data_IF_894069258327
#
_entry.id   IF_894069258327
#
_cell.length_a   1.000
_cell.length_b   1.000
_cell.length_c   1.000
_cell.angle_alpha   90.00
_cell.angle_beta   90.00
_cell.angle_gamma   90.00
#
_symmetry.space_group_name_H-M   'P 1'
#
loop_
_entity.id
_entity.type
_entity.pdbx_description
1 polymer ?
#
# COMPACT_ATOMS: atom_id res chain seq x y z
N UNK A 1 2.70 30.17 5.28
CA UNK A 1 1.29 31.13 3.87
C UNK A 1 1.08 29.39 3.53
N UNK A 2 -0.52 29.45 4.07
CA UNK A 2 -1.08 28.00 3.12
C UNK A 2 -1.41 27.90 1.96
N UNK A 3 -0.09 27.24 1.40
CA UNK A 3 -0.29 28.04 -0.12
C UNK A 3 -1.75 27.77 -1.05
N UNK A 4 -2.14 28.47 -1.76
CA UNK A 4 -3.41 28.87 -2.22
C UNK A 4 -3.47 27.86 -3.68
N UNK A 5 -3.79 26.65 -3.33
CA UNK A 5 -3.51 25.78 -4.19
C UNK A 5 -4.75 26.29 -5.39
N UNK A 6 -4.22 26.70 -6.62
CA UNK A 6 -4.95 27.09 -7.64
C UNK A 6 -5.68 25.85 -7.65
N UNK A 7 -7.22 26.03 -8.55
CA UNK A 7 -8.44 24.68 -8.55
C UNK A 7 -7.80 23.50 -9.31
N UNK A 8 -7.01 24.27 -10.36
CA UNK A 8 -7.17 22.97 -11.29
C UNK A 8 -5.59 22.52 -11.53
N UNK A 9 -4.60 23.58 -11.50
CA UNK A 9 -3.08 23.52 -11.82
C UNK A 9 -2.08 23.88 -10.79
N UNK A 10 -1.29 24.46 -10.33
CA UNK A 10 -0.57 25.09 -9.45
C UNK A 10 1.02 24.50 -9.74
N UNK A 11 1.36 26.12 -9.92
CA UNK A 11 3.15 25.63 -10.07
C UNK A 11 4.02 25.84 -8.89
N UNK A 12 4.79 24.68 -9.02
CA UNK A 12 5.35 24.67 -7.48
C UNK A 12 6.71 24.83 -7.99
N UNK A 13 7.85 25.67 -7.12
CA UNK A 13 9.06 26.33 -7.59
C UNK A 13 9.77 25.69 -6.30
N UNK A 14 10.88 25.65 -6.72
CA UNK A 14 12.54 25.33 -5.89
C UNK A 14 12.23 25.96 -4.24
N UNK A 15 12.75 25.52 -3.48
CA UNK A 15 12.09 25.94 -2.20
C UNK A 15 10.94 26.23 -1.92
N UNK A 16 9.76 25.76 -2.07
CA UNK A 16 8.15 25.74 -1.45
C UNK A 16 8.44 24.19 -0.50
N UNK A 17 8.72 23.57 -0.72
CA UNK A 17 8.65 23.10 0.74
C UNK A 17 8.38 23.11 2.08
N UNK A 18 6.92 23.20 2.55
CA UNK A 18 6.85 23.39 3.99
C UNK A 18 6.46 22.20 4.76
N UNK A 19 7.49 22.00 5.45
CA UNK A 19 7.41 20.75 6.63
C UNK A 19 5.84 20.92 6.93
N UNK A 20 5.30 21.86 7.76
CA UNK A 20 3.87 21.82 8.13
C UNK A 20 2.54 21.59 7.31
N UNK A 21 2.99 21.43 6.15
CA UNK A 21 1.93 21.37 4.94
C UNK A 21 1.79 19.98 4.58
N UNK A 22 3.11 19.44 4.75
CA UNK A 22 3.13 17.74 4.32
C UNK A 22 3.23 16.43 5.47
N UNK A 23 3.46 16.74 6.51
CA UNK A 23 3.28 15.95 7.66
C UNK A 23 2.18 15.85 8.48
N UNK A 24 1.85 15.42 9.22
CA UNK A 24 1.05 15.38 10.26
C UNK A 24 1.57 16.11 11.78
N UNK A 25 0.92 17.17 12.16
CA UNK A 25 1.14 17.62 13.20
C UNK A 25 2.40 16.84 14.75
N UNK A 26 1.55 15.69 14.84
CA UNK A 26 2.06 14.47 15.61
C UNK A 26 3.66 13.78 15.33
N UNK A 27 3.43 13.80 13.89
CA UNK A 27 4.83 13.37 12.83
C UNK A 27 5.63 14.25 13.00
N UNK A 28 5.73 15.66 13.21
CA UNK A 28 6.54 16.63 13.25
C UNK A 28 7.37 17.06 15.06
N UNK A 29 6.30 16.55 15.65
CA UNK A 29 6.49 16.54 17.33
C UNK A 29 6.86 14.81 17.61
N UNK A 30 7.16 14.07 16.57
CA UNK A 30 7.92 12.62 17.11
C UNK A 30 9.12 12.36 16.92
N UNK A 31 9.74 11.55 17.49
CA UNK A 31 10.98 10.93 16.76
C UNK A 31 10.78 9.60 16.78
N UNK A 32 11.60 9.08 15.88
CA UNK A 32 11.51 7.76 15.40
C UNK A 32 11.86 6.79 15.89
N UNK A 33 11.09 5.42 16.55
CA UNK A 33 11.90 4.75 17.07
C UNK A 33 13.49 4.36 17.25
N UNK A 34 14.63 3.89 17.58
CA UNK A 34 15.77 3.56 17.34
C UNK A 34 15.53 2.14 16.60
N UNK A 35 15.06 1.28 16.60
CA UNK A 35 14.82 -0.19 15.61
C UNK A 35 14.61 0.13 14.64
N UNK A 36 13.59 0.89 14.56
CA UNK A 36 12.60 1.49 13.68
C UNK A 36 13.93 2.37 12.35
N UNK A 37 14.56 2.99 12.72
CA UNK A 37 15.46 3.65 12.35
C UNK A 37 16.79 2.76 11.72
N UNK A 38 16.90 1.68 12.42
CA UNK A 38 18.27 0.69 12.11
C UNK A 38 17.33 -0.26 11.04
N UNK A 39 16.71 -0.45 11.55
CA UNK A 39 15.68 -1.03 10.42
C UNK A 39 15.59 -0.84 8.70
N UNK A 40 15.43 0.79 8.39
CA UNK A 40 15.27 1.52 7.70
C UNK A 40 16.97 1.53 7.01
N UNK A 41 18.17 1.29 8.04
CA UNK A 41 19.28 1.23 7.20
C UNK A 41 19.89 -0.31 6.86
N UNK A 42 19.15 -1.01 7.14
CA UNK A 42 19.94 -2.82 7.09
C UNK A 42 20.20 -2.84 5.90
N UNK A 43 21.74 -3.25 5.18
CA UNK A 43 21.86 -4.17 3.90
C UNK A 43 20.81 -4.67 3.40
N UNK A 44 21.01 -5.26 2.38
CA UNK A 44 20.42 -6.77 1.85
C UNK A 44 21.17 -7.79 2.36
N UNK A 45 22.29 -7.50 2.39
CA UNK A 45 23.01 -8.73 2.94
C UNK A 45 22.64 -9.02 4.14
N UNK A 46 22.37 -8.10 5.43
CA UNK A 46 22.14 -8.55 6.39
C UNK A 46 20.43 -8.81 7.00
N UNK A 47 19.63 -8.13 5.99
CA UNK A 47 18.26 -8.35 5.64
C UNK A 47 18.79 -10.06 5.31
N UNK A 48 18.75 -10.96 4.20
CA UNK A 48 19.01 -11.83 4.23
C UNK A 48 19.76 -13.10 5.14
N UNK A 49 20.58 -12.55 5.39
CA UNK A 49 21.32 -13.33 6.48
C UNK A 49 20.48 -13.73 7.74
N UNK A 50 20.00 -12.42 8.42
CA UNK A 50 19.03 -12.30 9.56
C UNK A 50 17.46 -13.40 9.42
N UNK A 51 16.99 -13.16 8.00
CA UNK A 51 15.68 -13.77 7.57
C UNK A 51 16.26 -15.33 7.47
N UNK A 52 17.68 -15.52 6.82
CA UNK A 52 17.90 -17.39 6.32
C UNK A 52 18.00 -17.68 7.69
N UNK A 53 18.38 -17.10 8.67
CA UNK A 53 19.03 -17.72 10.00
C UNK A 53 18.15 -17.88 10.92
N UNK A 54 16.63 -17.34 10.72
CA UNK A 54 15.62 -17.89 11.04
C UNK A 54 14.43 -18.34 10.66
N UNK A 55 14.55 -19.01 9.58
CA UNK A 55 14.07 -19.29 8.25
C UNK A 55 15.18 -21.19 7.55
N UNK A 56 15.37 -21.26 8.25
CA UNK A 56 16.82 -21.94 7.40
C UNK A 56 16.38 -22.95 6.12
N UNK A 57 15.62 -23.42 5.88
CA UNK A 57 14.47 -23.77 4.60
C UNK A 57 14.35 -22.83 3.84
N UNK A 58 14.31 -21.65 3.67
CA UNK A 58 14.67 -20.57 2.98
C UNK A 58 16.01 -20.66 2.06
N UNK A 59 16.02 -20.50 0.99
CA UNK A 59 17.04 -20.20 0.05
C UNK A 59 17.45 -19.06 0.11
N UNK A 60 18.54 -18.59 0.63
CA UNK A 60 19.76 -17.47 0.59
C UNK A 60 19.43 -16.70 -0.20
N UNK A 61 20.41 -17.69 -1.38
CA UNK A 61 20.34 -16.62 -2.90
C UNK A 61 19.11 -15.78 -3.42
N UNK A 62 18.36 -16.92 -3.19
CA UNK A 62 16.60 -16.40 -3.75
C UNK A 62 16.23 -14.97 -3.31
N UNK A 63 16.44 -15.49 -2.08
CA UNK A 63 15.84 -13.72 -1.01
C UNK A 63 17.11 -12.72 -1.58
N UNK A 64 18.21 -13.07 -1.65
CA UNK A 64 18.91 -11.73 -1.92
C UNK A 64 18.56 -11.08 -3.29
N UNK A 65 18.77 -12.31 -4.20
CA UNK A 65 18.49 -12.03 -6.00
C UNK A 65 16.94 -11.26 -6.03
N UNK A 66 15.78 -11.43 -4.64
CA UNK A 66 14.38 -10.49 -4.60
C UNK A 66 15.02 -9.32 -3.98
N UNK A 67 15.44 -9.05 -2.85
CA UNK A 67 16.02 -7.89 -2.70
C UNK A 67 16.76 -7.03 -3.44
N UNK A 68 17.71 -7.26 -4.39
CA UNK A 68 18.27 -6.79 -5.32
C UNK A 68 17.63 -6.44 -6.58
N UNK A 69 16.36 -7.04 -6.67
CA UNK A 69 15.75 -6.76 -7.93
C UNK A 69 14.90 -5.95 -8.34
N UNK A 70 15.15 -5.13 -9.26
CA UNK A 70 14.81 -3.58 -9.92
C UNK A 70 13.69 -3.55 -10.39
N UNK A 71 12.22 -3.42 -10.10
CA UNK A 71 11.30 -3.68 -10.81
C UNK A 71 11.30 -2.91 -11.78
N UNK A 72 10.44 -3.07 -13.32
CA UNK A 72 10.43 -2.67 -14.61
C UNK A 72 9.06 -1.73 -14.31
N UNK A 73 8.15 -2.07 -13.75
CA UNK A 73 6.92 -1.25 -13.75
C UNK A 73 6.44 -0.98 -12.83
N UNK A 74 6.80 -1.50 -11.08
CA UNK A 74 6.25 -1.12 -9.89
C UNK A 74 7.61 -1.11 -9.45
N UNK A 75 7.89 -0.06 -9.47
CA UNK A 75 8.89 0.66 -8.71
C UNK A 75 8.50 1.61 -7.03
N UNK A 76 7.30 1.60 -7.19
CA UNK A 76 6.65 2.10 -5.51
C UNK A 76 5.58 1.87 -5.00
N UNK A 77 5.61 1.00 -4.08
CA UNK A 77 4.49 0.14 -3.58
C UNK A 77 4.38 0.12 -2.29
N UNK A 78 2.98 -0.19 -1.45
CA UNK A 78 2.99 0.07 0.21
C UNK A 78 1.83 -1.18 -0.31
N UNK A 79 2.44 -2.49 0.90
CA UNK A 79 1.70 -3.40 1.28
C UNK A 79 1.32 -3.74 2.64
N UNK A 80 0.08 -4.07 2.78
CA UNK A 80 -0.67 -3.76 4.25
C UNK A 80 -0.70 -5.64 4.76
N UNK A 81 0.06 -5.45 5.71
CA UNK A 81 0.21 -6.99 6.55
C UNK A 81 -0.46 -7.12 7.69
N UNK A 82 -0.47 -8.30 7.68
CA UNK A 82 -1.40 -8.52 9.40
C UNK A 82 -0.69 -9.17 10.01
N UNK A 83 -0.05 -9.11 11.48
CA UNK A 83 0.25 -9.82 12.45
C UNK A 83 0.41 -11.12 13.19
N UNK A 84 0.24 -12.30 12.55
CA UNK A 84 -1.13 -13.44 13.00
C UNK A 84 -0.09 -14.16 13.45
N UNK A 85 -1.22 -15.28 14.15
CA UNK A 85 -0.63 -16.47 14.97
C UNK A 85 -1.57 -17.83 14.62
N UNK A 86 -0.88 -18.96 14.63
CA UNK A 86 -1.99 -19.91 14.56
C UNK A 86 -1.73 -20.48 16.27
N UNK A 87 -2.58 -21.83 16.14
CA UNK A 87 -3.01 -22.05 17.75
C UNK A 87 -1.64 -23.33 18.25
N UNK A 88 -0.22 -23.40 17.11
CA UNK A 88 0.71 -23.90 17.62
C UNK A 88 1.99 -22.62 18.46
N UNK A 89 1.09 -21.57 17.93
CA UNK A 89 2.49 -20.15 18.27
C UNK A 89 3.22 -19.68 17.42
N UNK A 90 2.67 -20.95 16.34
CA UNK A 90 3.70 -20.02 14.87
C UNK A 90 3.07 -18.38 14.39
N UNK A 91 4.14 -17.65 14.66
CA UNK A 91 3.98 -15.97 14.06
C UNK A 91 4.57 -15.88 12.69
N UNK A 92 3.12 -15.26 11.87
CA UNK A 92 3.43 -14.90 10.79
C UNK A 92 3.39 -13.19 9.78
N UNK A 93 3.89 -12.90 9.36
CA UNK A 93 3.19 -11.40 8.71
C UNK A 93 2.29 -11.79 7.42
N UNK A 94 0.67 -11.82 7.64
CA UNK A 94 0.33 -12.11 5.87
C UNK A 94 -0.12 -10.83 5.50
N UNK A 95 0.25 -11.34 3.98
CA UNK A 95 -0.14 -10.26 2.99
C UNK A 95 -1.50 -10.48 2.48
N UNK A 96 -1.66 -8.58 2.95
CA UNK A 96 -3.58 -8.49 2.76
C UNK A 96 -4.00 -7.74 1.40
N UNK A 97 -3.18 -6.74 0.89
CA UNK A 97 -3.11 -6.31 -0.29
C UNK A 97 -1.88 -5.59 -0.71
N UNK A 98 -1.40 -5.43 -1.54
CA UNK A 98 -0.09 -4.68 -2.09
C UNK A 98 -0.56 -3.82 -3.01
N UNK A 99 -0.18 -1.97 -2.92
CA UNK A 99 -0.87 -1.14 -3.45
C UNK A 99 0.51 -0.02 -4.36
N UNK A 100 -0.50 -0.08 -5.35
CA UNK A 100 0.32 1.45 -6.54
C UNK A 100 0.03 2.52 -5.85
N UNK A 101 0.60 3.82 -5.66
CA UNK A 101 0.59 4.98 -5.27
C UNK A 101 0.10 4.71 -3.67
N UNK A 102 0.57 4.29 -2.95
CA UNK A 102 0.84 4.14 -1.61
C UNK A 102 1.18 5.56 -0.73
N UNK A 103 -0.20 5.88 -0.10
CA UNK A 103 0.21 7.20 1.17
C UNK A 103 0.70 6.40 2.25
N UNK A 104 1.66 7.30 3.25
CA UNK A 104 1.99 6.98 4.44
C UNK A 104 3.18 7.80 4.78
N UNK A 105 4.02 8.73 3.32
CA UNK A 105 4.89 9.43 4.39
C UNK A 105 4.71 10.40 5.03
N UNK A 106 3.66 10.66 4.79
CA UNK A 106 2.99 12.15 6.30
C UNK A 106 2.49 11.28 7.59
N UNK A 107 2.67 9.98 7.42
CA UNK A 107 2.59 9.39 8.51
C UNK A 107 3.98 8.65 9.54
N UNK A 108 4.95 8.88 8.79
CA UNK A 108 6.36 8.70 8.93
C UNK A 108 7.48 9.33 9.72
N UNK A 109 7.72 9.29 10.84
CA UNK A 109 8.62 10.29 12.10
C UNK A 109 9.69 10.15 11.42
N UNK A 110 10.15 11.80 10.84
CA UNK A 110 12.02 11.76 9.94
C UNK A 110 12.72 10.95 10.82
N UNK A 111 13.54 10.26 9.81
CA UNK A 111 15.09 9.92 9.77
C UNK A 111 15.73 10.62 10.46
N UNK A 112 16.13 11.89 9.99
CA UNK A 112 16.84 12.70 10.05
C UNK A 112 16.33 14.28 9.99
N UNK A 113 15.91 14.48 11.64
CA UNK A 113 15.27 15.81 11.58
C UNK A 113 15.90 17.15 11.15
N UNK A 114 16.90 17.03 10.25
CA UNK A 114 17.52 18.22 9.55
C UNK A 114 17.35 17.87 8.05
N UNK A 115 16.47 16.85 7.50
CA UNK A 115 15.91 17.19 6.37
C UNK A 115 14.72 16.58 6.21
N UNK A 116 14.28 17.69 6.51
CA UNK A 116 12.71 18.44 6.32
C UNK A 116 11.44 17.43 5.67
N UNK A 117 12.44 16.92 4.17
CA UNK A 117 11.55 16.26 3.59
C UNK A 117 11.47 14.96 3.42
N UNK A 118 12.25 14.47 4.12
CA UNK A 118 12.36 12.92 4.48
C UNK A 118 12.27 11.86 3.79
N UNK A 119 11.25 11.19 3.85
CA UNK A 119 10.59 10.25 3.07
C UNK A 119 10.37 10.65 1.74
N UNK A 120 10.02 11.42 1.33
CA UNK A 120 9.83 12.51 0.07
C UNK A 120 10.89 12.39 -0.37
N UNK A 121 11.86 12.55 0.19
CA UNK A 121 13.38 12.96 -0.78
C UNK A 121 13.97 11.79 -1.23
N UNK A 122 14.05 10.53 -0.27
CA UNK A 122 14.01 9.21 -0.68
C UNK A 122 14.12 8.52 -1.52
N UNK A 123 12.18 8.85 -2.01
CA UNK A 123 11.80 8.46 -2.94
C UNK A 123 12.26 9.30 -4.25
N UNK A 124 12.49 10.76 -3.92
CA UNK A 124 12.51 11.68 -5.64
C UNK A 124 14.20 11.02 -6.24
N UNK A 125 14.87 11.35 -4.78
CA UNK A 125 16.29 11.16 -5.31
C UNK A 125 16.75 9.90 -5.67
N UNK A 126 16.18 8.79 -4.85
CA UNK A 126 16.88 7.23 -5.61
C UNK A 126 15.96 6.44 -6.26
N UNK A 127 14.78 6.89 -6.85
CA UNK A 127 13.73 6.32 -7.77
C UNK A 127 13.52 7.45 -8.79
N UNK A 128 12.67 8.22 -8.38
CA UNK A 128 12.21 8.87 -9.42
C UNK A 128 13.04 9.90 -10.45
N UNK A 129 14.11 10.57 -9.45
CA UNK A 129 15.34 11.37 -10.68
C UNK A 129 16.32 10.60 -11.30
N UNK A 130 16.77 9.14 -10.99
CA UNK A 130 17.21 8.45 -11.94
C UNK A 130 16.37 7.59 -13.33
N UNK A 131 15.05 7.99 -12.60
CA UNK A 131 14.33 7.26 -14.21
C UNK A 131 13.90 8.50 -14.91
N UNK A 132 13.93 9.71 -14.88
CA UNK A 132 14.12 10.76 -15.58
C UNK A 132 15.24 11.27 -16.13
N UNK A 133 16.16 11.65 -15.38
CA UNK A 133 17.75 11.60 -15.78
C UNK A 133 18.02 10.31 -17.25
N UNK A 134 17.52 9.01 -17.07
CA UNK A 134 17.77 8.29 -17.65
C UNK A 134 16.70 8.46 -18.83
N UNK A 135 15.39 8.81 -19.03
CA UNK A 135 14.82 9.06 -20.02
C UNK A 135 14.81 10.18 -21.18
N UNK A 136 14.76 10.06 -22.24
CA UNK A 136 15.26 10.52 -23.61
C UNK A 136 13.89 11.38 -23.68
N UNK A 137 13.16 11.89 -22.85
CA UNK A 137 12.28 13.13 -23.60
C UNK A 137 12.05 14.27 -22.87
N UNK A 138 11.66 15.72 -23.75
CA UNK A 138 11.65 16.85 -23.67
C UNK A 138 10.29 17.49 -23.26
N UNK A 139 10.14 18.61 -21.78
CA UNK A 139 9.20 19.03 -21.48
C UNK A 139 9.75 18.65 -20.04
N UNK A 140 8.56 19.84 -19.27
CA UNK A 140 8.22 19.60 -17.59
C UNK A 140 8.41 18.50 -17.17
N UNK A 141 7.92 18.99 -16.00
CA UNK A 141 7.62 17.93 -14.78
C UNK A 141 6.59 18.23 -14.45
N UNK A 142 5.75 17.08 -14.04
CA UNK A 142 3.98 17.11 -13.39
C UNK A 142 3.90 16.37 -12.03
N UNK A 143 3.07 16.48 -11.17
CA UNK A 143 2.38 15.73 -10.29
C UNK A 143 1.23 15.78 -10.60
N UNK A 144 0.78 14.56 -10.95
CA UNK A 144 -1.09 14.12 -11.29
C UNK A 144 -1.57 13.88 -9.89
N UNK A 145 -2.40 14.06 -9.59
CA UNK A 145 -3.39 13.16 -8.41
C UNK A 145 -4.72 13.49 -8.65
N UNK A 146 -5.82 13.00 -8.03
CA UNK A 146 -7.23 12.50 -7.39
C UNK A 146 -7.56 12.42 -6.71
N UNK A 147 -6.39 12.74 -5.63
CA UNK A 147 -6.81 12.85 -3.93
C UNK A 147 -5.94 13.00 -2.32
N UNK A 148 -5.87 13.34 -2.00
CA UNK A 148 -4.59 13.51 -0.72
C UNK A 148 -3.76 14.67 -1.04
N UNK A 149 -3.94 15.90 -1.01
CA UNK A 149 -3.02 17.37 -2.07
C UNK A 149 -2.20 17.18 -1.01
N UNK A 150 -2.28 17.00 0.78
CA UNK A 150 -1.33 17.26 1.59
C UNK A 150 0.10 16.63 1.54
N UNK A 151 0.26 14.95 0.83
CA UNK A 151 1.20 14.72 0.30
C UNK A 151 1.65 15.01 -0.96
N UNK A 152 0.88 15.27 -2.17
CA UNK A 152 1.20 15.54 -3.44
C UNK A 152 1.97 16.83 -3.63
N UNK A 153 1.47 17.74 -2.93
CA UNK A 153 2.34 19.32 -2.82
C UNK A 153 3.64 18.67 -2.13
N UNK A 154 3.86 17.73 -1.15
CA UNK A 154 5.14 17.65 -0.66
C UNK A 154 5.99 16.81 -1.75
N UNK A 155 5.17 15.51 -2.46
CA UNK A 155 6.20 15.28 -3.53
C UNK A 155 6.51 16.21 -4.69
N UNK A 156 5.17 17.15 -5.14
CA UNK A 156 5.93 18.44 -5.98
C UNK A 156 7.09 19.25 -5.59
N UNK A 157 6.61 19.83 -4.15
CA UNK A 157 7.61 20.56 -3.76
C UNK A 157 9.46 19.61 -3.62
N UNK A 158 9.14 18.68 -3.32
CA UNK A 158 10.71 17.60 -3.61
C UNK A 158 11.09 17.42 -4.38
N UNK A 159 10.55 17.46 -6.40
CA UNK A 159 10.74 16.95 -6.90
C UNK A 159 11.32 18.63 -7.75
N UNK A 160 10.62 19.43 -7.39
CA UNK A 160 11.26 20.85 -7.67
C UNK A 160 12.66 21.09 -6.92
N UNK A 161 12.60 21.11 -5.57
CA UNK A 161 13.97 21.55 -5.22
C UNK A 161 15.23 20.16 -5.69
N UNK A 162 14.81 18.77 -6.11
CA UNK A 162 15.70 17.96 -6.58
C UNK A 162 16.35 17.90 -7.72
N UNK A 163 15.68 18.57 -8.55
CA UNK A 163 15.35 18.54 -10.34
C UNK A 163 16.01 20.15 -10.41
N UNK A 164 15.84 21.66 -9.14
CA UNK A 164 15.99 22.73 -9.18
C UNK A 164 15.40 23.77 -10.50
N UNK A 165 14.14 22.95 -10.66
CA UNK A 165 13.20 23.18 -11.88
C UNK A 165 11.92 23.44 -11.38
N UNK A 166 10.63 24.11 -12.07
CA UNK A 166 9.32 24.33 -11.18
C UNK A 166 8.75 22.89 -12.01
N UNK A 167 7.72 22.70 -11.27
CA UNK A 167 6.94 21.51 -10.99
C UNK A 167 5.50 21.82 -11.27
N UNK A 168 4.43 21.49 -12.21
CA UNK A 168 3.29 21.31 -12.20
C UNK A 168 2.34 20.44 -11.23
N UNK A 169 1.77 21.08 -10.44
CA UNK A 169 1.00 20.21 -9.61
C UNK A 169 -0.60 20.11 -10.01
N UNK A 170 -1.16 19.02 -10.97
CA UNK A 170 -2.45 19.12 -11.71
C UNK A 170 -3.32 18.38 -11.02
N UNK A 171 -4.00 18.63 -10.79
CA UNK A 171 -5.59 17.59 -10.32
C UNK A 171 -5.88 16.75 -11.34
N UNK A 172 -6.18 15.71 -11.16
CA UNK A 172 -6.87 14.78 -12.75
C UNK A 172 -7.73 14.05 -11.79
N UNK A 173 -8.93 14.16 -11.48
CA UNK A 173 -9.67 13.71 -10.70
C UNK A 173 -10.82 12.71 -11.83
N UNK A 174 -11.81 11.52 -11.67
CA UNK A 174 -12.68 10.92 -12.98
C UNK A 174 -13.90 11.94 -13.66
N UNK A 175 -14.07 12.34 -12.33
CA UNK A 175 -15.74 13.26 -12.98
C UNK A 175 -15.43 14.49 -13.55
N UNK A 176 -13.62 14.94 -13.65
CA UNK A 176 -13.49 16.59 -14.30
C UNK A 176 -13.85 15.81 -15.75
N UNK A 177 -14.74 16.65 -16.70
CA UNK A 177 -15.14 16.62 -18.09
C UNK A 177 -13.86 17.17 -18.85
N UNK A 178 -13.69 18.47 -18.17
CA UNK A 178 -12.11 19.27 -18.83
C UNK A 178 -11.06 19.01 -17.72
N UNK A 179 -10.51 18.54 -17.32
CA UNK A 179 -9.80 18.12 -16.71
C UNK A 179 -8.20 18.84 -17.32
N UNK A 180 -7.36 19.56 -16.27
CA UNK A 180 -6.16 20.24 -17.16
C UNK A 180 -5.02 19.23 -17.43
N UNK A 181 -5.49 17.70 -17.26
CA UNK A 181 -4.36 16.83 -18.08
C UNK A 181 -5.51 16.66 -19.56
N UNK A 182 -4.43 16.24 -20.60
CA UNK A 182 -4.64 15.31 -21.53
C UNK A 182 -3.68 14.31 -21.84
N UNK A 183 -3.65 13.72 -23.18
CA UNK A 183 -2.65 12.98 -23.76
C UNK A 183 -3.00 12.77 -24.97
N UNK A 184 -1.89 13.90 -26.05
CA UNK A 184 -1.96 13.52 -27.33
C UNK A 184 -0.67 12.67 -27.96
N UNK A 185 -0.96 11.55 -28.94
CA UNK A 185 0.24 10.53 -29.11
C UNK A 185 0.95 10.06 -27.99
N UNK A 186 0.44 9.71 -26.94
CA UNK A 186 1.03 9.61 -25.99
C UNK A 186 1.87 10.21 -24.87
N UNK A 187 1.93 11.45 -25.52
CA UNK A 187 2.85 12.17 -24.58
C UNK A 187 1.67 13.16 -24.22
N UNK A 188 1.87 13.44 -22.64
CA UNK A 188 1.08 14.03 -21.23
C UNK A 188 1.23 15.57 -21.59
N UNK A 189 0.43 16.19 -21.96
CA UNK A 189 0.35 18.04 -21.36
C UNK A 189 -0.53 18.23 -20.19
N UNK A 190 0.13 19.04 -19.45
CA UNK A 190 -0.74 20.21 -18.56
C UNK A 190 -1.28 21.38 -18.99
N UNK A 191 -2.17 21.71 -18.42
CA UNK A 191 -2.35 22.87 -18.54
C UNK A 191 -2.47 24.58 -17.82
N UNK A 192 -1.31 25.09 -17.94
CA UNK A 192 -0.27 26.11 -17.22
C UNK A 192 -2.10 27.12 -16.63
N UNK A 193 -1.29 28.26 -15.87
CA UNK A 193 -2.47 29.23 -15.68
C UNK A 193 -2.60 30.13 -16.26
N UNK A 194 -1.68 30.48 -17.63
CA UNK A 194 -2.66 31.36 -18.63
C UNK A 194 -3.33 30.11 -20.03
N UNK A 195 -3.93 29.10 -19.21
CA UNK A 195 -4.63 28.07 -20.10
C UNK A 195 -3.61 27.42 -21.13
N UNK A 196 -2.35 27.25 -21.34
CA UNK A 196 -1.64 26.97 -22.61
C UNK A 196 -1.25 25.67 -22.25
N UNK A 197 -1.09 24.59 -23.21
CA UNK A 197 -0.75 23.52 -22.75
C UNK A 197 0.48 22.90 -23.27
N UNK A 198 1.20 22.64 -21.81
CA UNK A 198 2.37 22.45 -21.57
C UNK A 198 2.92 21.07 -21.53
N UNK A 199 3.81 20.24 -22.04
CA UNK A 199 4.54 19.40 -22.64
C UNK A 199 5.31 18.61 -21.55
N UNK A 200 4.98 17.19 -21.10
CA UNK A 200 5.62 16.71 -20.03
C UNK A 200 6.43 15.82 -20.36
N UNK A 201 7.43 15.69 -19.67
CA UNK A 201 8.67 14.64 -19.97
C UNK A 201 8.18 13.73 -19.05
N UNK A 202 7.98 13.57 -17.41
CA UNK A 202 7.94 12.73 -16.64
C UNK A 202 6.79 13.51 -15.72
N UNK A 203 6.48 11.88 -15.18
CA UNK A 203 4.85 12.63 -14.02
C UNK A 203 5.09 11.76 -12.91
N UNK A 204 5.52 12.62 -11.98
CA UNK A 204 5.05 11.66 -10.17
C UNK A 204 3.39 11.36 -10.45
N UNK A 205 2.95 10.21 -10.45
CA UNK A 205 1.61 9.98 -10.27
C UNK A 205 1.09 9.75 -9.13
N UNK A 206 0.33 9.92 -8.39
CA UNK A 206 -0.88 9.45 -7.29
C UNK A 206 -2.82 9.69 -8.19
N UNK A 207 -2.72 9.13 -8.77
CA UNK A 207 -3.93 9.27 -9.29
C UNK A 207 -4.23 7.39 -9.01
N UNK A 208 -5.17 7.54 -8.50
CA UNK A 208 -5.96 6.03 -7.70
C UNK A 208 -7.27 5.74 -8.02
N UNK A 209 -8.03 6.22 -8.14
CA UNK A 209 -9.57 5.80 -8.44
C UNK A 209 -9.94 5.58 -9.76
N UNK A 210 -9.91 4.62 -10.19
CA UNK A 210 -9.78 3.77 -11.57
C UNK A 210 -9.05 4.89 -12.81
N UNK A 211 -8.08 4.42 -12.43
CA UNK A 211 -6.84 5.25 -13.42
C UNK A 211 -6.37 5.12 -15.03
N UNK A 212 -7.31 3.98 -14.93
CA UNK A 212 -7.42 3.37 -16.35
C UNK A 212 -8.47 4.03 -17.47
N UNK A 213 -9.14 4.61 -16.75
CA UNK A 213 -9.83 5.21 -17.62
C UNK A 213 -9.75 6.59 -18.12
N UNK A 214 -8.25 6.97 -17.40
CA UNK A 214 -7.34 8.32 -17.68
C UNK A 214 -6.17 8.03 -18.31
N UNK A 215 -5.28 7.30 -17.72
CA UNK A 215 -3.91 7.14 -18.06
C UNK A 215 -3.81 5.94 -19.13
N UNK A 216 -3.09 6.22 -20.49
CA UNK A 216 -2.66 4.79 -21.15
C UNK A 216 -1.63 4.30 -20.65
N UNK A 217 -1.73 3.27 -21.34
CA UNK A 217 -1.03 2.05 -21.10
C UNK A 217 0.67 3.07 -22.62
N UNK A 218 1.75 2.68 -21.76
CA UNK A 218 2.87 2.74 -22.60
C UNK A 218 2.99 4.37 -23.16
N UNK A 219 2.86 5.32 -22.07
CA UNK A 219 3.16 6.50 -22.85
C UNK A 219 4.62 6.82 -23.15
N UNK A 220 4.70 7.92 -23.61
CA UNK A 220 6.05 9.05 -23.72
C UNK A 220 6.49 9.18 -22.94
N UNK A 221 5.51 9.86 -22.25
CA UNK A 221 5.87 10.93 -20.98
C UNK A 221 5.90 9.68 -20.01
N UNK A 222 7.39 9.64 -19.34
CA UNK A 222 7.77 8.67 -18.27
C UNK A 222 6.28 8.94 -16.74
N UNK A 223 5.93 7.62 -16.31
CA UNK A 223 4.86 7.81 -15.58
C UNK A 223 5.77 7.07 -14.45
N UNK A 224 5.78 7.60 -12.63
CA UNK A 224 6.03 6.52 -11.33
C UNK A 224 4.71 6.32 -11.05
N UNK A 225 4.12 5.20 -10.63
CA UNK A 225 4.50 4.08 -11.19
C UNK A 225 3.29 3.99 -12.93
N UNK A 226 3.79 3.54 -13.82
CA UNK A 226 2.73 3.37 -14.85
C UNK A 226 1.70 2.45 -14.66
N UNK A 227 0.83 2.69 -15.33
CA UNK A 227 -0.67 2.07 -15.26
C UNK A 227 -1.11 0.45 -15.42
N UNK A 228 -0.34 0.34 -15.97
CA UNK A 228 0.23 -1.38 -16.24
C UNK A 228 0.74 -2.35 -14.37
N UNK A 229 1.64 -1.89 -13.76
CA UNK A 229 1.70 -2.00 -12.43
C UNK A 229 0.24 -2.31 -11.66
N UNK A 230 -0.46 -1.31 -12.07
CA UNK A 230 -2.07 -1.21 -11.36
C UNK A 230 -2.39 -2.71 -11.70
N UNK A 231 -2.90 -2.50 -13.32
CA UNK A 231 -3.67 -3.98 -13.63
C UNK A 231 -3.05 -4.65 -13.93
N UNK A 232 -1.47 -5.49 -12.88
CA UNK A 232 -0.96 -6.27 -13.24
C UNK A 232 -1.40 -7.13 -11.65
N UNK A 233 -1.67 -6.06 -10.87
CA UNK A 233 -2.11 -6.69 -9.54
C UNK A 233 -2.24 -5.39 -8.62
N UNK A 234 -0.98 -4.29 -8.94
CA UNK A 234 -1.11 -3.19 -8.05
C UNK A 234 -1.97 -2.54 -7.46
N UNK A 235 -3.00 -2.53 -7.90
CA UNK A 235 -4.57 -2.49 -7.88
C UNK A 235 -5.96 -3.33 -8.00
N UNK A 236 -5.64 -4.53 -8.43
CA UNK A 236 -6.27 -4.87 -8.82
C UNK A 236 -6.29 -6.15 -7.75
N UNK A 237 -7.09 -6.60 -7.17
CA UNK A 237 -6.70 -7.67 -5.96
C UNK A 237 -6.62 -9.11 -6.36
N UNK A 238 -7.39 -9.50 -7.98
CA UNK A 238 -7.49 -10.84 -8.23
C UNK A 238 -6.14 -11.12 -9.31
N UNK A 239 -5.87 -10.33 -9.45
CA UNK A 239 -4.94 -10.39 -10.74
C UNK A 239 -3.45 -10.00 -9.48
N UNK A 240 -3.81 -9.64 -8.50
CA UNK A 240 -2.69 -9.55 -7.22
C UNK A 240 -2.48 -11.49 -7.16
N UNK A 241 -3.68 -11.84 -6.66
CA UNK A 241 -3.75 -13.06 -5.71
C UNK A 241 -3.06 -13.98 -6.56
N UNK A 242 -3.60 -13.99 -7.71
CA UNK A 242 -3.04 -14.97 -9.44
C UNK A 242 -1.34 -14.92 -9.36
N UNK A 243 -0.61 -13.34 -8.99
CA UNK A 243 0.33 -13.68 -9.28
C UNK A 243 1.38 -14.18 -8.08
N UNK A 244 0.75 -14.26 -7.30
CA UNK A 244 1.18 -14.54 -5.50
C UNK A 244 0.70 -15.87 -5.77
N UNK A 245 0.25 -17.02 -6.62
CA UNK A 245 -0.07 -18.38 -6.58
C UNK A 245 1.14 -18.65 -7.97
N UNK A 246 1.63 -17.78 -8.74
CA UNK A 246 2.49 -18.33 -9.35
C UNK A 246 3.90 -18.39 -8.97
N UNK A 247 3.94 -16.97 -7.96
CA UNK A 247 5.39 -16.74 -7.12
C UNK A 247 5.53 -17.94 -6.51
N UNK A 248 4.75 -18.32 -5.95
CA UNK A 248 4.76 -19.80 -4.68
C UNK A 248 5.00 -20.98 -5.53
N UNK A 249 4.18 -21.19 -6.42
CA UNK A 249 4.77 -22.46 -7.25
C UNK A 249 5.90 -22.14 -7.70
N UNK A 250 6.61 -20.93 -8.38
CA UNK A 250 7.46 -21.18 -8.83
C UNK A 250 8.99 -21.33 -7.39
N UNK A 251 8.73 -20.65 -6.63
CA UNK A 251 9.92 -20.59 -5.59
C UNK A 251 9.70 -21.46 -4.49
N UNK A 252 8.84 -22.60 -4.78
CA UNK A 252 8.56 -23.99 -3.75
C UNK A 252 9.46 -24.70 -3.15
N UNK A 253 10.43 -24.97 -3.90
CA UNK A 253 11.82 -25.44 -3.88
C UNK A 253 13.21 -24.86 -3.09
N UNK A 254 12.58 -23.77 -3.38
CA UNK A 254 13.36 -22.50 -2.83
C UNK A 254 12.98 -22.44 -1.16
N UNK A 255 11.79 -23.14 -0.53
CA UNK A 255 11.70 -22.62 0.72
C UNK A 255 10.64 -21.50 1.10
N UNK A 256 10.88 -20.55 0.15
CA UNK A 256 9.84 -19.25 0.16
C UNK A 256 8.64 -19.40 -0.17
N UNK A 257 7.55 -17.97 0.12
CA UNK A 257 6.26 -18.24 -0.11
C UNK A 257 5.74 -17.03 0.32
N UNK A 258 5.22 -15.85 -0.47
CA UNK A 258 4.33 -15.01 0.21
C UNK A 258 2.83 -15.88 0.92
N UNK A 259 2.94 -15.39 2.40
CA UNK A 259 2.02 -15.99 3.11
C UNK A 259 0.58 -14.81 2.45
N UNK A 260 -0.77 -15.63 2.91
CA UNK A 260 -1.38 -14.96 2.26
C UNK A 260 -2.73 -15.99 2.95
N UNK A 261 -3.65 -14.72 3.50
CA UNK A 261 -4.63 -15.96 4.33
C UNK A 261 -5.16 -16.23 2.92
N UNK A 262 -5.96 -17.66 3.05
CA UNK A 262 -6.77 -18.42 1.69
C UNK A 262 -7.75 -17.26 1.15
N UNK A 263 -7.30 -17.59 -0.24
CA UNK A 263 -8.39 -16.62 -1.09
C UNK A 263 -8.76 -17.43 -2.36
N UNK A 264 -10.22 -17.03 -2.55
CA UNK A 264 -11.15 -17.35 -3.28
C UNK A 264 -11.58 -16.38 -4.92
N UNK A 265 -11.10 -16.37 -5.69
CA UNK A 265 -11.21 -15.23 -6.68
C UNK A 265 -12.83 -15.49 -7.53
N UNK A 266 -13.13 -14.65 -8.64
CA UNK A 266 -14.00 -14.72 -9.28
C UNK A 266 -15.59 -15.44 -8.81
N UNK A 267 -15.35 -15.11 -7.07
CA UNK A 267 -16.74 -15.94 -6.87
C UNK A 267 -18.22 -15.02 -7.26
N UNK A 268 -19.05 -15.76 -7.69
CA UNK A 268 -20.61 -15.19 -8.03
C UNK A 268 -21.09 -14.90 -6.99
N UNK A 269 -22.03 -14.01 -7.03
CA UNK A 269 -23.12 -13.55 -5.99
C UNK A 269 -23.64 -15.03 -5.11
N UNK A 270 -24.16 -16.20 -5.92
CA UNK A 270 -25.22 -17.05 -5.87
C UNK A 270 -24.37 -17.73 -4.56
N UNK A 271 -23.19 -17.79 -4.65
CA UNK A 271 -22.18 -18.77 -4.60
C UNK A 271 -21.78 -18.34 -2.72
N UNK A 272 -21.95 -17.11 -2.46
CA UNK A 272 -21.42 -16.75 -1.30
C UNK A 272 -21.78 -17.07 -0.21
N UNK A 273 -22.90 -17.81 -0.35
CA UNK A 273 -23.61 -18.72 1.21
C UNK A 273 -22.52 -19.81 1.06
N UNK A 274 -22.13 -20.38 0.12
CA UNK A 274 -21.61 -21.68 -0.05
C UNK A 274 -20.47 -21.19 0.29
N UNK A 275 -19.46 -20.77 0.21
CA UNK A 275 -17.74 -20.17 0.73
C UNK A 275 -18.40 -20.21 1.95
N UNK A 276 -19.42 -19.24 2.41
CA UNK A 276 -19.24 -19.00 3.76
C UNK A 276 -19.05 -19.95 4.62
N UNK A 277 -19.83 -21.36 4.18
CA UNK A 277 -20.12 -22.53 5.22
C UNK A 277 -19.02 -23.10 4.89
N UNK A 278 -18.03 -23.48 3.52
CA UNK A 278 -16.83 -24.10 3.39
C UNK A 278 -15.96 -23.19 4.07
N UNK A 279 -15.63 -22.14 4.76
CA UNK A 279 -14.91 -21.35 5.68
C UNK A 279 -15.26 -21.77 7.35
N UNK A 280 -16.60 -22.12 7.79
CA UNK A 280 -16.67 -22.63 8.74
C UNK A 280 -17.25 -21.13 9.69
N UNK A 281 -17.89 -20.61 8.73
CA UNK A 281 -19.31 -19.87 9.06
C UNK A 281 -18.77 -18.41 9.58
N UNK A 282 -17.46 -18.06 9.03
CA UNK A 282 -16.40 -16.74 8.63
C UNK A 282 -16.10 -16.69 7.82
N UNK A 283 -15.88 -15.40 7.27
CA UNK A 283 -14.99 -15.22 5.75
C UNK A 283 -15.45 -13.32 5.72
N UNK A 284 -14.20 -13.07 4.42
CA UNK A 284 -14.03 -11.76 4.08
C UNK A 284 -14.71 -11.21 3.01
N UNK A 285 -15.51 -10.92 2.68
CA UNK A 285 -15.82 -10.55 1.27
C UNK A 285 -15.60 -8.82 0.85
N UNK A 286 -14.88 -9.21 -0.43
CA UNK A 286 -14.34 -8.06 -0.70
C UNK A 286 -14.79 -7.66 -2.37
N UNK A 287 -14.73 -6.25 -2.42
CA UNK A 287 -15.03 -5.92 -3.87
C UNK A 287 -13.82 -5.44 -4.22
N UNK A 288 -13.61 -6.24 -6.37
CA UNK A 288 -12.38 -6.41 -6.45
C UNK A 288 -11.71 -4.66 -6.63
N UNK A 289 -12.90 -3.80 -7.20
CA UNK A 289 -12.28 -2.18 -7.68
C UNK A 289 -12.49 -1.21 -6.43
N UNK A 290 -12.59 -1.88 -5.65
CA UNK A 290 -12.92 -1.14 -4.03
C UNK A 290 -11.84 -0.41 -3.94
N UNK A 291 -11.72 0.80 -3.09
CA UNK A 291 -10.48 1.04 -1.95
C UNK A 291 -10.29 1.76 -0.96
N UNK A 292 -9.49 1.45 0.17
CA UNK A 292 -9.86 2.47 1.17
C UNK A 292 -11.09 1.46 2.32
N UNK A 293 -10.99 0.27 2.16
CA UNK A 293 -12.15 -0.42 3.02
C UNK A 293 -13.17 -0.64 2.70
N UNK A 294 -13.71 0.51 1.97
CA UNK A 294 -15.25 0.53 0.93
C UNK A 294 -15.36 -0.83 0.23
N UNK A 295 -16.43 -1.41 0.63
CA UNK A 295 -16.60 -2.66 0.08
C UNK A 295 -16.05 -4.12 0.04
N UNK A 296 -15.42 -3.72 1.33
CA UNK A 296 -14.78 -4.66 2.25
C UNK A 296 -16.10 -5.39 3.63
N UNK A 297 -16.27 -6.50 3.20
CA UNK A 297 -17.35 -7.18 4.37
C UNK A 297 -16.45 -8.27 5.48
N UNK A 298 -16.02 -7.95 6.08
CA UNK A 298 -16.17 -9.11 7.40
C UNK A 298 -16.96 -9.33 7.77
N UNK A 299 -16.85 -10.85 7.81
CA UNK A 299 -18.33 -12.01 8.38
C UNK A 299 -18.33 -12.83 9.30
N UNK A 300 -18.78 -12.80 10.60
CA UNK A 300 -18.67 -14.05 11.33
C UNK A 300 -19.83 -14.61 11.39
N UNK A 301 -21.28 -14.39 11.34
CA UNK A 301 -22.49 -14.74 11.64
C UNK A 301 -23.26 -14.50 10.44
N UNK A 302 -24.43 -15.74 10.29
CA UNK A 302 -25.64 -15.52 9.23
C UNK A 302 -26.15 -13.76 9.06
N UNK A 303 -26.19 -13.02 10.28
CA UNK A 303 -26.97 -11.68 10.32
C UNK A 303 -26.16 -10.91 9.43
N UNK A 304 -24.74 -11.22 9.71
CA UNK A 304 -23.90 -9.62 8.84
C UNK A 304 -23.60 -10.49 7.32
N UNK A 305 -23.91 -11.83 7.34
CA UNK A 305 -23.87 -12.18 5.79
C UNK A 305 -25.03 -11.71 4.83
N UNK A 306 -26.30 -11.82 5.49
CA UNK A 306 -27.60 -11.22 5.24
C UNK A 306 -27.18 -10.19 4.75
N UNK A 307 -26.50 -8.93 5.98
CA UNK A 307 -26.38 -7.04 5.82
C UNK A 307 -25.23 -7.56 4.64
N UNK A 308 -24.23 -7.88 4.24
CA UNK A 308 -23.30 -7.96 3.47
C UNK A 308 -24.02 -8.48 1.77
N UNK A 309 -24.89 -9.27 1.65
CA UNK A 309 -25.62 -9.50 0.54
C UNK A 309 -26.59 -8.47 0.21
N UNK A 310 -27.36 -7.56 1.32
CA UNK A 310 -28.18 -6.81 0.85
C UNK A 310 -27.28 -5.48 0.24
N UNK A 311 -26.27 -5.09 0.59
CA UNK A 311 -24.79 -3.78 0.07
C UNK A 311 -24.49 -4.32 -0.83
N UNK A 312 -24.41 -5.73 -1.84
CA UNK A 312 -23.27 -5.24 -2.23
C UNK A 312 -24.60 -6.25 -3.86
N UNK A 313 -23.86 -6.10 -5.05
CA UNK A 313 -24.16 -6.06 -6.33
C UNK A 313 -24.80 -7.60 -6.74
N UNK A 314 -25.33 -8.16 -7.39
CA UNK A 314 -25.72 -9.10 -7.55
C UNK A 314 -25.19 -9.71 -8.86
N UNK A 315 -24.74 -8.74 -9.87
CA UNK A 315 -23.69 -8.46 -11.40
C UNK A 315 -22.35 -8.79 -11.15
N UNK A 316 -22.13 -8.84 -9.93
CA UNK A 316 -20.91 -8.68 -9.56
C UNK A 316 -19.65 -9.92 -9.37
N UNK A 317 -18.68 -10.17 -9.35
CA UNK A 317 -17.74 -11.38 -8.82
C UNK A 317 -17.17 -10.72 -7.70
N UNK A 318 -16.55 -11.38 -6.81
CA UNK A 318 -16.03 -11.39 -5.53
C UNK A 318 -14.62 -12.12 -5.37
N UNK A 319 -13.70 -11.35 -4.23
CA UNK A 319 -12.99 -12.17 -4.05
C UNK A 319 -13.60 -12.74 -2.11
N UNK A 320 -13.53 -13.59 -1.90
CA UNK A 320 -13.54 -14.19 -0.41
C UNK A 320 -12.42 -14.73 0.00
N UNK A 321 -12.42 -14.42 1.32
CA UNK A 321 -10.79 -14.25 1.68
C UNK A 321 -11.23 -15.01 3.37
N UNK A 322 -10.20 -16.08 3.56
CA UNK A 322 -10.67 -16.76 4.94
C UNK A 322 -10.30 -15.29 6.26
N UNK A 323 -11.25 -15.32 7.00
CA UNK A 323 -11.01 -14.25 8.28
C UNK A 323 -9.85 -14.44 8.87
N UNK A 324 -9.74 -13.63 9.63
CA UNK A 324 -7.87 -13.62 10.73
C UNK A 324 -9.10 -13.59 11.92
N UNK A 325 -9.23 -14.54 12.73
CA UNK A 325 -9.70 -14.54 13.62
C UNK A 325 -9.21 -13.93 14.98
N UNK A 326 -10.26 -12.88 15.76
CA UNK A 326 -9.60 -12.12 16.97
C UNK A 326 -9.26 -13.18 18.11
N UNK A 327 -9.83 -14.16 18.02
CA UNK A 327 -9.91 -14.99 19.44
C UNK A 327 -10.24 -16.96 18.99
N UNK A 328 -9.94 -17.65 19.68
CA UNK A 328 -11.10 -18.80 19.61
C UNK A 328 -12.01 -19.04 20.27
N UNK A 329 -13.12 -19.11 18.86
CA UNK A 329 -14.49 -19.71 19.13
C UNK A 329 -15.04 -21.07 19.22
N UNK A 330 -15.87 -21.15 20.40
CA UNK A 330 -16.37 -22.92 19.74
C UNK A 330 -16.81 -22.65 18.53
N UNK A 331 -16.59 -24.21 18.20
CA UNK A 331 -17.20 -24.63 16.56
C UNK A 331 -16.13 -24.11 15.40
N UNK A 332 -14.72 -23.28 15.79
CA UNK A 332 -13.70 -23.01 14.97
C UNK A 332 -12.76 -24.11 15.48
N UNK A 333 -12.48 -25.13 14.03
CA UNK A 333 -11.12 -25.74 13.95
C UNK A 333 -9.72 -25.40 14.20
N UNK A 334 -9.35 -25.02 15.39
CA UNK A 334 -7.64 -24.09 15.09
C UNK A 334 -7.10 -24.39 14.53
N UNK A 335 -6.82 -26.04 13.72
CA UNK A 335 -5.77 -26.54 12.91
C UNK A 335 -5.79 -25.72 11.60
N UNK A 336 -7.54 -25.05 11.17
CA UNK A 336 -6.99 -24.27 10.14
C UNK A 336 -7.35 -22.98 10.29
N UNK A 337 -7.16 -22.20 11.16
CA UNK A 337 -7.51 -20.94 11.92
C UNK A 337 -6.19 -20.01 11.72
N UNK A 338 -5.96 -18.77 11.39
CA UNK A 338 -5.12 -17.82 12.04
C UNK A 338 -5.77 -16.77 13.17
N UNK A 339 -5.02 -16.23 13.54
CA UNK A 339 -5.53 -14.96 14.86
C UNK A 339 -4.99 -13.88 14.65
N UNK A 340 -5.23 -12.99 14.93
CA UNK A 340 -4.54 -11.77 15.33
C UNK A 340 -3.69 -11.44 16.42
N UNK A 341 -2.77 -11.25 16.02
CA UNK A 341 -1.39 -11.27 17.34
C UNK A 341 -2.43 -9.94 18.25
N UNK A 342 -2.69 -9.10 17.59
CA UNK A 342 -2.86 -8.01 18.60
C UNK A 342 -1.62 -7.25 19.28
N UNK A 343 -2.46 -5.53 19.74
CA UNK A 343 -1.52 -4.70 20.24
C UNK A 343 -1.01 -5.72 21.76
N UNK A 344 0.24 -5.41 22.62
CA UNK A 344 0.26 -5.25 23.59
C UNK A 344 -0.82 -4.65 24.33
N UNK A 345 -1.51 -5.67 25.23
CA UNK A 345 -2.73 -5.14 26.24
C UNK A 345 -2.36 -3.62 27.43
N UNK A 346 -3.37 -2.86 26.87
CA UNK A 346 -3.10 -1.53 27.89
C UNK A 346 -3.55 -1.71 29.02
N UNK A 347 -3.35 -0.78 30.14
CA UNK A 347 -3.53 -0.83 31.42
C UNK A 347 -5.12 -1.66 32.21
N UNK A 348 -5.93 -1.63 30.72
CA UNK A 348 -7.80 -1.96 31.09
C UNK A 348 -7.58 -3.57 30.15
N UNK A 349 -6.45 -3.71 30.14
CA UNK A 349 -6.47 -5.50 29.53
C UNK A 349 -6.87 -4.99 27.78
N UNK A 350 -6.70 -4.26 27.16
CA UNK A 350 -7.24 -4.73 25.63
C UNK A 350 -6.58 -4.32 24.60
N UNK A 351 -6.66 -5.37 23.87
CA UNK A 351 -5.94 -5.52 22.61
C UNK A 351 -6.47 -5.37 21.71
N UNK A 352 -6.14 -4.83 20.27
CA UNK A 352 -6.48 -3.60 19.14
C UNK A 352 -6.13 -4.87 18.09
N UNK A 353 -6.96 -5.19 17.20
CA UNK A 353 -6.14 -5.47 15.46
C UNK A 353 -5.49 -4.26 15.27
N UNK A 354 -4.65 -4.61 14.33
CA UNK A 354 -3.69 -3.91 13.71
C UNK A 354 -3.46 -4.08 12.60
N UNK A 355 -2.84 -3.32 11.81
CA UNK A 355 -2.12 -3.82 10.39
C UNK A 355 -1.15 -3.12 10.15
N UNK A 356 0.30 -3.37 9.87
CA UNK A 356 1.24 -2.46 9.11
C UNK A 356 1.17 -2.46 7.84
N UNK A 357 1.70 -1.22 7.11
CA UNK A 357 1.26 -0.77 6.04
C UNK A 357 3.01 -0.36 5.85
N UNK A 358 3.73 -0.95 4.94
CA UNK A 358 5.25 -1.17 4.32
C UNK A 358 5.19 -0.35 3.27
N UNK A 359 5.86 0.88 3.13
CA UNK A 359 5.92 1.35 2.06
C UNK A 359 7.37 1.01 1.56
N UNK A 360 7.63 0.86 0.10
CA UNK A 360 8.95 0.56 -0.14
C UNK A 360 9.31 0.59 -1.94
N UNK A 361 10.63 1.17 -2.25
CA UNK A 361 10.81 1.41 -3.93
C UNK A 361 11.64 0.91 -4.07
N UNK A 362 11.79 0.75 -5.34
CA UNK A 362 13.43 0.54 -5.96
C UNK A 362 14.32 1.61 -6.09
N UNK A 363 15.48 0.84 -5.84
CA UNK A 363 16.68 2.04 -6.26
C UNK A 363 17.73 0.78 -6.97
N UNK A 364 19.10 2.04 -7.40
CA UNK A 364 20.14 1.23 -7.96
C UNK A 364 20.49 0.02 -7.42
N UNK A 365 20.28 -0.44 -5.97
CA UNK A 365 20.94 -1.36 -5.21
C UNK A 365 19.36 -2.82 -5.29
N UNK A 366 18.46 -2.07 -5.27
CA UNK A 366 17.41 -2.98 -5.67
C UNK A 366 16.24 -2.22 -4.83
N UNK A 367 15.19 -3.14 -4.06
CA UNK A 367 14.03 -2.87 -3.49
C UNK A 367 14.43 -2.53 -1.89
N UNK A 368 13.82 -1.32 -1.58
CA UNK A 368 14.54 -0.97 -0.01
C UNK A 368 13.27 -0.54 0.72
N UNK A 369 13.32 -0.37 2.15
CA UNK A 369 12.61 -0.32 3.06
C UNK A 369 12.04 1.56 3.05
N UNK A 370 11.25 2.16 3.03
CA UNK A 370 10.89 3.31 2.55
C UNK A 370 10.47 3.95 3.70
N UNK A 371 8.99 3.77 4.58
CA UNK A 371 7.98 4.30 5.59
C UNK A 371 7.47 3.37 6.24
N UNK A 372 7.09 2.58 7.44
CA UNK A 372 6.22 2.30 8.05
C UNK A 372 5.22 2.93 9.12
N UNK A 373 3.88 1.88 9.21
CA UNK A 373 3.30 2.82 10.32
C UNK A 373 2.15 1.31 10.33
N UNK A 374 1.49 2.07 11.33
CA UNK A 374 0.26 1.15 11.81
C UNK A 374 -0.94 2.05 12.04
N UNK A 375 -2.11 0.67 11.82
CA UNK A 375 -3.27 1.66 11.63
C UNK A 375 -4.04 0.30 12.85
N UNK A 376 -4.74 0.74 13.77
CA UNK A 376 -5.95 -0.13 14.63
C UNK A 376 -7.05 -0.08 14.03
N UNK A 377 -7.83 -1.16 14.57
CA UNK A 377 -9.31 -1.37 14.77
C UNK A 377 -10.08 -0.12 16.16
N UNK A 378 -11.27 -0.04 16.24
CA UNK A 378 -12.16 0.68 16.78
C UNK A 378 -12.10 0.29 18.01
N UNK A 379 -12.56 -1.46 18.12
CA UNK A 379 -12.65 -2.31 19.20
C UNK A 379 -12.07 -2.74 19.34
N UNK A 380 -11.17 -3.60 21.17
CA UNK A 380 -10.55 -4.56 21.13
C UNK A 380 -10.69 -5.70 20.77
N UNK A 381 -10.31 -7.01 20.39
CA UNK A 381 -9.91 -7.97 19.87
C UNK A 381 -10.54 -9.02 21.04
N UNK A 382 -10.38 -8.43 22.21
CA UNK A 382 -10.71 -9.33 23.32
C UNK A 382 -12.10 -9.23 24.89
N UNK A 383 -12.50 -8.24 24.04
CA UNK A 383 -13.72 -7.46 24.18
C UNK A 383 -14.85 -8.31 23.69
N UNK A 384 -16.25 -8.46 24.10
CA UNK A 384 -17.60 -8.77 23.63
C UNK A 384 -18.06 -7.75 23.10
N UNK A 385 -18.24 -7.92 21.28
CA UNK A 385 -18.92 -6.66 20.95
C UNK A 385 -20.32 -6.47 21.02
N UNK A 386 -20.43 -5.18 21.56
CA UNK A 386 -21.62 -4.32 22.24
C UNK A 386 -22.75 -4.69 20.80
N UNK A 387 -24.39 -4.87 21.59
CA UNK A 387 -25.23 -4.84 20.66
C UNK A 387 -25.35 -3.72 19.55
N UNK A 388 -25.73 -3.85 18.26
CA UNK A 388 -25.97 -2.62 17.15
C UNK A 388 -24.32 -2.87 16.76
N UNK A 389 -23.52 -3.10 16.99
CA UNK A 389 -21.70 -3.01 16.45
C UNK A 389 -21.96 -4.42 15.54
N UNK A 390 -21.08 -4.38 14.52
CA UNK A 390 -20.75 -5.24 13.36
C UNK A 390 -19.09 -5.09 13.77
N UNK A 391 -18.62 -6.72 13.10
CA UNK A 391 -17.22 -7.80 13.21
C UNK A 391 -16.36 -6.33 12.77
N UNK A 392 -16.57 -5.34 11.68
CA UNK A 392 -15.56 -4.33 10.88
C UNK A 392 -14.62 -3.67 12.08
N UNK A 393 -15.61 -3.21 13.34
CA UNK A 393 -15.34 -2.65 14.43
C UNK A 393 -13.79 -2.80 15.32
N UNK A 394 -13.87 -4.84 15.03
CA UNK A 394 -12.78 -5.46 15.62
C UNK A 394 -11.63 -5.44 14.59
N UNK A 395 -12.16 -5.91 13.04
CA UNK A 395 -11.28 -6.09 12.06
C UNK A 395 -10.67 -5.09 11.42
N UNK A 396 -11.87 -4.12 11.65
CA UNK A 396 -11.03 -2.77 10.36
C UNK A 396 -10.07 -1.63 10.88
N UNK A 397 -9.16 -1.90 10.20
CA UNK A 397 -7.80 -0.82 10.65
C UNK A 397 -8.13 0.34 9.74
N UNK A 398 -9.11 0.65 8.46
CA UNK A 398 -8.98 1.61 8.08
C UNK A 398 -9.35 3.10 8.84
N UNK A 399 -8.76 4.03 8.81
CA UNK A 399 -8.60 4.97 9.17
C UNK A 399 -9.54 6.18 8.50
N UNK A 400 -9.87 5.75 7.29
CA UNK A 400 -11.65 6.80 6.35
C UNK A 400 -13.11 6.57 7.70
N UNK A 401 -13.26 7.50 7.94
CA UNK A 401 -14.66 7.37 8.65
C UNK A 401 -15.34 8.49 7.58
N UNK A 402 -17.00 7.44 7.31
CA UNK A 402 -17.80 8.53 6.23
C UNK A 402 -18.26 9.23 7.43
N UNK A 403 -18.25 10.59 7.70
CA UNK A 403 -19.01 11.55 8.20
C UNK A 403 -20.60 12.44 7.93
N UNK A 404 -21.57 12.97 8.42
CA UNK A 404 -22.28 13.61 7.41
C UNK A 404 -22.46 14.58 6.26
N UNK A 405 -20.96 15.33 7.01
CA UNK A 405 -20.62 16.48 5.75
C UNK A 405 -19.50 15.80 4.71
N UNK A 406 -19.26 14.50 4.59
CA UNK A 406 -18.39 13.60 3.85
C UNK A 406 -17.12 13.28 4.82
N UNK A 407 -15.86 12.88 4.09
CA UNK A 407 -14.95 11.93 4.62
C UNK A 407 -14.41 13.04 5.89
N UNK A 408 -14.46 11.74 7.42
CA UNK A 408 -12.89 12.39 8.61
C UNK A 408 -12.15 11.37 8.38
N UNK A 409 -10.96 11.47 9.27
CA UNK A 409 -9.97 10.51 9.82
C UNK A 409 -9.90 10.35 11.32
N UNK A 410 -9.69 9.36 11.40
CA UNK A 410 -9.40 8.64 12.82
C UNK A 410 -8.28 9.22 13.50
N UNK A 411 -7.76 9.71 13.26
CA UNK A 411 -6.21 10.06 13.53
C UNK A 411 -5.96 9.61 15.11
N UNK A 412 -6.42 9.07 15.79
CA UNK A 412 -6.17 8.85 16.86
C UNK A 412 -5.97 6.72 16.93
N UNK A 413 -6.13 6.52 15.79
CA UNK A 413 -6.30 4.93 15.32
C UNK A 413 -5.01 5.15 14.56
N UNK A 414 -4.36 5.72 14.24
CA UNK A 414 -2.97 5.82 13.84
C UNK A 414 -1.58 6.16 14.56
N UNK A 415 -0.82 4.73 14.61
CA UNK A 415 0.00 4.04 15.60
C UNK A 415 1.58 4.43 14.25
N UNK A 416 2.29 5.72 15.37
CA UNK A 416 3.53 6.36 14.56
C UNK A 416 4.75 5.04 15.24
N UNK A 417 6.00 4.98 14.28
CA UNK A 417 6.66 4.11 14.20
C UNK A 417 7.80 4.93 15.04
N UNK A 418 7.49 5.53 15.97
CA UNK A 418 8.28 6.39 17.25
C UNK A 418 7.98 5.94 18.68
N UNK A 419 8.88 6.78 19.44
CA UNK A 419 9.39 6.02 20.89
C UNK A 419 8.04 5.89 21.48
N UNK A 420 7.49 6.40 21.17
CA UNK A 420 5.96 6.43 22.29
C UNK A 420 4.90 5.17 21.82
N UNK A 421 4.99 4.91 20.86
CA UNK A 421 3.83 4.10 19.91
C UNK A 421 4.16 2.34 19.62
N UNK A 422 5.60 2.15 18.99
CA UNK A 422 6.22 1.37 18.42
C UNK A 422 6.28 -0.21 19.12
N UNK A 423 6.52 0.47 20.84
CA UNK A 423 6.55 -0.35 21.82
C UNK A 423 5.26 -0.92 22.28
N UNK A 424 4.06 -0.80 21.97
CA UNK A 424 2.55 -1.24 21.90
C UNK A 424 1.83 -1.98 21.08
N UNK A 425 3.21 -2.67 19.77
CA UNK A 425 2.77 -3.23 18.45
C UNK A 425 3.60 -4.66 18.63
N UNK A 426 4.37 -4.81 19.93
CA UNK A 426 4.85 -5.84 20.34
C UNK A 426 5.89 -6.54 19.44
N UNK A 427 6.08 -5.48 18.41
CA UNK A 427 6.96 -5.78 16.82
C UNK A 427 9.19 -5.48 17.04
N UNK A 428 9.56 -6.79 16.79
CA UNK A 428 10.34 -6.60 16.91
C UNK A 428 11.56 -6.62 15.30
N UNK A 429 12.23 -6.59 15.47
CA UNK A 429 13.43 -6.06 14.08
C UNK A 429 13.41 -7.39 12.92
N UNK A 430 12.97 -8.11 13.78
CA UNK A 430 13.36 -9.81 12.98
C UNK A 430 11.68 -9.56 12.42
N UNK A 431 10.66 -9.11 12.63
CA UNK A 431 9.25 -9.16 12.51
C UNK A 431 9.11 -7.81 11.21
N UNK A 432 10.14 -7.06 11.48
CA UNK A 432 10.29 -5.71 10.15
C UNK A 432 10.98 -6.39 9.18
N UNK A 433 11.68 -7.16 9.28
CA UNK A 433 12.74 -7.56 8.42
C UNK A 433 11.52 -8.85 7.70
N UNK A 434 10.60 -9.75 8.60
CA UNK A 434 10.08 -10.85 7.63
C UNK A 434 9.08 -10.02 7.04
N UNK A 435 8.27 -8.77 7.71
CA UNK A 435 7.55 -8.06 6.77
C UNK A 435 8.71 -7.24 4.95
N UNK A 436 9.23 -6.73 5.39
CA UNK A 436 9.90 -6.42 4.44
C UNK A 436 10.33 -7.32 3.20
N UNK A 437 10.70 -8.66 3.22
CA UNK A 437 11.02 -9.78 2.49
C UNK A 437 9.73 -9.82 2.45
N UNK A 438 8.62 -10.30 3.25
CA UNK A 438 6.93 -10.75 2.39
C UNK A 438 7.01 -9.68 1.08
N UNK A 439 6.73 -8.13 1.69
CA UNK A 439 6.55 -7.28 0.29
C UNK A 439 7.45 -7.52 -0.72
N UNK A 440 8.61 -7.66 -0.79
CA UNK A 440 9.09 -7.64 -1.57
C UNK A 440 9.13 -8.44 -2.61
N UNK A 441 8.76 -10.12 -1.82
CA UNK A 441 7.88 -10.96 -2.89
C UNK A 441 7.12 -10.70 -3.55
N UNK A 442 6.29 -9.89 -2.94
CA UNK A 442 4.77 -9.91 -3.48
C UNK A 442 5.01 -8.63 -4.61
N UNK A 443 5.82 -7.71 -4.35
CA UNK A 443 6.07 -6.57 -5.48
C UNK A 443 6.94 -7.34 -6.79
N UNK A 444 7.74 -8.29 -6.34
CA UNK A 444 8.44 -8.98 -7.49
C UNK A 444 7.38 -9.81 -8.35
N UNK A 445 6.72 -10.53 -7.21
CA UNK A 445 5.40 -11.34 -8.31
C UNK A 445 4.62 -10.20 -9.16
N UNK A 446 4.13 -9.12 -8.97
CA UNK A 446 3.06 -8.45 -9.23
C UNK A 446 3.87 -7.35 -10.61
N UNK A 447 5.48 -7.36 -10.58
CA UNK A 447 6.12 -6.87 -11.54
C UNK A 447 6.34 -8.01 -12.52
N UNK A 448 6.81 -9.19 -11.98
CA UNK A 448 6.75 -10.30 -12.94
C UNK A 448 5.75 -10.66 -13.69
N UNK A 449 4.44 -10.45 -13.23
CA UNK A 449 3.45 -10.39 -13.56
C UNK A 449 2.80 -9.11 -14.56
N UNK A 450 3.32 -8.07 -14.41
CA UNK A 450 3.46 -6.69 -15.22
C UNK A 450 4.39 -7.33 -16.66
N UNK A 451 5.49 -7.36 -16.80
CA UNK A 451 6.27 -7.61 -17.67
C UNK A 451 6.03 -8.51 -18.83
N UNK A 452 5.05 -10.03 -17.93
CA UNK A 452 4.84 -11.27 -18.75
C UNK A 452 3.35 -10.74 -19.71
N UNK A 453 2.86 -9.81 -19.21
CA UNK A 453 1.18 -9.39 -19.53
C UNK A 453 1.46 -7.83 -20.32
N UNK A 454 2.34 -7.25 -19.99
CA UNK A 454 2.73 -5.62 -20.58
C UNK A 454 4.29 -5.21 -21.37
N UNK A 455 5.36 -6.37 -21.05
CA UNK A 455 6.81 -6.12 -21.83
C UNK A 455 6.31 -6.20 -23.20
N UNK A 456 7.04 -6.18 -23.58
CA UNK A 456 7.61 -5.77 -25.20
C UNK A 456 7.47 -7.43 -25.38
N UNK A 457 6.93 -8.32 -25.59
CA UNK A 457 7.22 -9.74 -26.39
C UNK A 457 7.93 -9.38 -27.56
N UNK A 458 8.73 -10.00 -27.23
CA UNK A 458 10.13 -10.04 -28.11
C UNK A 458 9.80 -9.81 -29.66
N UNK A 459 9.93 -8.21 -29.99
CA UNK A 459 10.38 -8.47 -31.28
C UNK A 459 11.55 -9.10 -32.05
N UNK A 460 10.84 -10.61 -32.01
CA UNK A 460 12.08 -10.98 -32.72
C UNK A 460 11.40 -12.66 -32.41
N UNK A 461 10.50 -13.23 -33.40
CA UNK A 461 10.28 -14.41 -33.49
C UNK A 461 10.58 -14.09 -35.01
#
# INVERSE_FOLDING_TARGET
MKLSISKNVHLVEPGDFEPTDHWYPRVLNSNIHPLVSYFLNLTHEQMTERYHRLNPMADKEAILEILKYQPVYFRWAGTDLMHVTNHEGNRKLTVIETNSCPSGQKSMPLLDLNVEQGGYKRLIEKTFKPMVDAHQEEGALAVIYDKNPMENIGYAATIADAFGENVYLAKFEKSDNTPPVKFVDGKMYVKNEMENWEEIRAAFRYVTQEPWNRLPKNPKTLILNPIEACLAGGRNKEVASSAYDIFNEKFKDKGISIFTPKTFTKVPYEELRKYFGILGGSMVIKVPDSNAGQGVYTVVNEEELEFALSEISKSDLYLVQQLIHSNYSDGLDPSKAWYHVGTIPDFKGRSYAFDLRLMMHATDEGIRPLAVYSRRSGFPLNEELPKGKNSWEVYGTNLSIKGEDGWTYADERLMLFDIRNFGQLGLGIDELIKGFVQSAMAVYAIDQNAILTFGEKNANV
#
